data_IF_297713394688
#
_entry.id   IF_297713394688
#
_cell.length_a   1.000
_cell.length_b   1.000
_cell.length_c   1.000
_cell.angle_alpha   90.00
_cell.angle_beta   90.00
_cell.angle_gamma   90.00
#
_symmetry.space_group_name_H-M   'P 1'
#
loop_
_entity.id
_entity.type
_entity.pdbx_description
1 polymer ?
#
# COMPACT_ATOMS: atom_id res chain seq x y z
N UNK A 1 -2.03 -7.92 -5.91
CA UNK A 1 -1.01 -6.71 -5.74
C UNK A 1 -2.32 -5.79 -5.76
N UNK A 2 -2.21 -4.67 -5.07
CA UNK A 2 -3.05 -3.38 -4.91
C UNK A 2 -2.79 -2.11 -5.28
N UNK A 3 -3.32 -1.23 -6.40
CA UNK A 3 -3.00 -0.05 -6.95
C UNK A 3 -3.34 1.48 -6.59
N UNK A 4 -3.38 2.10 -7.05
CA UNK A 4 -3.15 3.30 -6.73
C UNK A 4 -4.67 4.09 -6.43
N UNK A 5 -5.22 5.20 -5.61
CA UNK A 5 -6.03 6.29 -5.72
C UNK A 5 -6.75 5.97 -7.52
N UNK A 6 -7.74 5.91 -7.57
CA UNK A 6 -8.20 6.30 -8.97
C UNK A 6 -7.49 5.50 -9.98
N UNK A 7 -6.46 4.38 -9.48
CA UNK A 7 -5.81 3.11 -10.27
C UNK A 7 -6.90 2.34 -11.48
N UNK A 8 -5.92 1.56 -11.69
CA UNK A 8 -6.64 0.32 -11.84
C UNK A 8 -5.58 -0.91 -11.98
N UNK A 9 -5.69 -2.20 -11.74
CA UNK A 9 -4.71 -3.22 -11.76
C UNK A 9 -3.84 -3.37 -13.63
N UNK A 10 -4.46 -2.70 -14.52
CA UNK A 10 -3.93 -2.89 -15.75
C UNK A 10 -2.91 -1.93 -16.01
N UNK A 11 -3.13 -0.48 -15.54
CA UNK A 11 -2.98 0.57 -15.60
C UNK A 11 -1.81 0.87 -14.83
N UNK A 12 -1.66 0.59 -13.51
CA UNK A 12 -1.06 0.84 -12.80
C UNK A 12 0.38 0.12 -11.64
N UNK A 13 0.07 -1.17 -12.09
CA UNK A 13 0.46 -2.47 -11.71
C UNK A 13 1.71 -3.01 -12.73
N UNK A 14 1.40 -2.81 -13.91
CA UNK A 14 2.42 -3.32 -15.18
C UNK A 14 4.14 -3.38 -14.29
N UNK A 15 4.21 -2.30 -14.03
CA UNK A 15 5.73 -2.60 -13.59
C UNK A 15 6.07 -3.23 -12.30
N UNK A 16 4.69 -3.73 -11.41
CA UNK A 16 4.78 -4.26 -10.47
C UNK A 16 4.94 -6.19 -10.74
N UNK A 17 4.27 -6.12 -12.01
CA UNK A 17 3.77 -7.54 -12.80
C UNK A 17 5.54 -7.56 -13.30
N UNK A 18 6.14 -6.95 -14.13
CA UNK A 18 7.66 -7.27 -14.26
C UNK A 18 8.37 -7.21 -13.36
N UNK A 19 8.78 -6.87 -12.49
CA UNK A 19 8.98 -7.21 -11.43
C UNK A 19 9.22 -8.43 -10.65
N UNK A 20 7.46 -8.88 -10.03
CA UNK A 20 7.38 -10.56 -9.86
C UNK A 20 8.20 -11.24 -11.35
N UNK A 21 7.79 -11.05 -12.62
CA UNK A 21 8.50 -12.21 -13.72
C UNK A 21 10.01 -12.33 -13.57
N UNK A 22 10.70 -10.78 -13.02
CA UNK A 22 12.24 -10.77 -12.75
C UNK A 22 12.62 -11.53 -11.61
N UNK A 23 12.02 -11.71 -10.47
CA UNK A 23 11.99 -12.58 -9.53
C UNK A 23 11.72 -14.06 -9.76
N UNK A 24 11.02 -14.57 -10.93
CA UNK A 24 10.71 -15.81 -10.95
C UNK A 24 9.45 -15.91 -10.47
N UNK A 25 8.36 -15.30 -10.08
CA UNK A 25 7.08 -14.79 -9.38
C UNK A 25 5.90 -14.85 -10.10
N UNK A 26 4.89 -15.17 -10.03
CA UNK A 26 3.54 -14.82 -10.54
C UNK A 26 2.76 -13.87 -9.31
N UNK A 27 1.59 -12.94 -10.16
CA UNK A 27 0.75 -12.46 -9.73
C UNK A 27 -0.32 -11.93 -9.71
N UNK A 28 -1.05 -11.94 -9.13
CA UNK A 28 -2.07 -11.50 -9.02
C UNK A 28 -2.54 -10.53 -9.15
N UNK A 29 -3.39 -9.59 -9.58
CA UNK A 29 -3.71 -7.91 -10.14
C UNK A 29 -4.99 -7.88 -9.36
N UNK A 30 -5.35 -7.04 -8.33
CA UNK A 30 -6.26 -6.61 -7.86
C UNK A 30 -6.96 -5.12 -8.59
N UNK A 31 -8.33 -4.94 -9.17
CA UNK A 31 -9.08 -4.18 -8.96
C UNK A 31 -9.42 -3.98 -8.07
N UNK A 32 -9.02 -2.98 -7.10
CA UNK A 32 -9.83 -2.57 -6.20
C UNK A 32 -11.40 -1.66 -5.98
N UNK A 33 -11.76 -1.75 -5.17
CA UNK A 33 -13.09 -0.85 -5.10
C UNK A 33 -13.39 0.12 -5.56
N UNK A 34 -14.18 0.01 -6.16
CA UNK A 34 -14.97 1.45 -7.29
C UNK A 34 -13.66 1.65 -8.31
N UNK A 35 -12.64 0.67 -9.28
CA UNK A 35 -12.05 0.42 -10.11
C UNK A 35 -12.08 -0.42 -10.59
N UNK A 36 -11.83 -0.35 -11.95
CA UNK A 36 -11.32 -1.50 -13.30
C UNK A 36 -13.01 -1.95 -13.21
N UNK A 37 -13.12 -3.31 -13.42
CA UNK A 37 -14.07 -4.07 -13.15
C UNK A 37 -14.98 -4.69 -12.06
N UNK A 38 -14.14 -3.94 -10.86
CA UNK A 38 -14.54 -4.31 -9.58
C UNK A 38 -16.02 -2.81 -9.12
N UNK A 39 -17.09 -3.52 -8.09
CA UNK A 39 -18.33 -2.71 -7.81
C UNK A 39 -17.65 -1.71 -6.89
N UNK A 40 -18.56 -0.84 -6.34
CA UNK A 40 -18.33 -0.26 -5.19
C UNK A 40 -18.90 1.45 -5.75
N UNK A 41 -19.05 2.25 -4.76
CA UNK A 41 -19.52 3.61 -5.32
C UNK A 41 -18.30 4.32 -4.10
N UNK A 42 -17.35 3.86 -3.15
CA UNK A 42 -16.65 4.88 -2.16
C UNK A 42 -15.31 4.25 -2.13
N UNK A 43 -14.17 5.23 -2.90
CA UNK A 43 -13.17 5.19 -2.41
C UNK A 43 -12.50 5.33 -0.74
N UNK A 44 -12.36 4.60 0.07
CA UNK A 44 -12.35 5.01 1.35
C UNK A 44 -10.70 4.84 2.01
N UNK A 45 -9.57 5.36 0.78
CA UNK A 45 -8.17 5.54 1.15
C UNK A 45 -7.62 4.22 2.04
N UNK A 46 -8.09 3.03 1.39
CA UNK A 46 -7.72 1.61 2.38
C UNK A 46 -8.41 1.18 3.53
N UNK A 47 -9.08 1.77 4.06
CA UNK A 47 -9.74 1.26 5.01
C UNK A 47 -10.63 0.33 5.17
N UNK A 48 -11.81 0.19 4.21
CA UNK A 48 -12.64 -0.68 3.51
C UNK A 48 -11.74 -1.65 2.36
N UNK A 49 -10.77 -1.19 1.32
CA UNK A 49 -10.03 -1.66 0.59
C UNK A 49 -9.18 -2.92 1.55
N UNK A 50 -8.75 -2.30 2.78
CA UNK A 50 -7.71 -2.97 3.74
C UNK A 50 -8.34 -5.07 3.87
N UNK A 51 -9.96 -4.49 4.02
CA UNK A 51 -11.17 -5.70 4.59
C UNK A 51 -10.69 -6.77 2.68
N UNK A 52 -11.14 -5.96 1.92
CA UNK A 52 -10.97 -6.37 0.68
C UNK A 52 -9.32 -7.33 0.29
N UNK A 53 -8.71 -6.59 0.75
CA UNK A 53 -7.46 -7.19 0.90
C UNK A 53 -7.55 -8.44 1.69
N UNK A 54 -7.61 -8.53 3.10
CA UNK A 54 -8.55 -9.60 3.61
C UNK A 54 -9.20 -11.02 2.54
N UNK A 55 -9.56 -10.77 2.16
CA UNK A 55 -10.87 -11.52 1.31
C UNK A 55 -10.27 -11.65 0.08
N UNK A 56 -9.28 -11.31 -0.87
CA UNK A 56 -8.42 -11.69 -1.53
C UNK A 56 -7.45 -12.18 -1.44
N UNK A 57 -6.50 -11.91 -0.15
CA UNK A 57 -5.92 -12.93 0.74
C UNK A 57 -6.19 -14.44 0.98
N UNK A 58 -7.63 -14.54 1.36
CA UNK A 58 -8.36 -15.68 1.70
C UNK A 58 -8.50 -16.40 -0.13
N UNK A 59 -8.77 -15.53 -0.24
CA UNK A 59 -9.22 -16.72 -2.06
C UNK A 59 -8.07 -17.38 -3.00
N UNK A 60 -6.83 -16.41 -2.35
CA UNK A 60 -5.76 -17.16 -3.01
C UNK A 60 -5.21 -17.92 -2.05
N UNK A 61 -5.32 -18.04 -0.69
CA UNK A 61 -4.99 -19.29 0.32
C UNK A 61 -6.19 -20.63 -0.21
N UNK A 62 -7.32 -20.45 -0.44
CA UNK A 62 -8.30 -21.49 -0.75
C UNK A 62 -7.56 -21.57 -2.20
N UNK A 63 -7.55 -21.32 -3.28
CA UNK A 63 -7.16 -21.45 -4.68
C UNK A 63 -5.73 -21.85 -4.84
N UNK A 64 -4.71 -21.67 -3.70
CA UNK A 64 -3.66 -21.98 -4.00
C UNK A 64 -2.77 -22.68 -2.72
N UNK A 65 -3.50 -23.69 -2.09
CA UNK A 65 -3.00 -23.76 -0.71
C UNK A 65 -1.62 -24.06 0.08
N UNK A 66 -0.88 -24.51 -1.08
CA UNK A 66 1.06 -24.52 -1.13
C UNK A 66 1.68 -23.69 -1.41
N UNK A 67 1.08 -22.83 -1.79
CA UNK A 67 1.49 -21.31 -2.28
C UNK A 67 1.96 -20.37 -0.98
N UNK A 68 2.79 -20.11 -0.83
CA UNK A 68 2.98 -18.57 -0.17
C UNK A 68 2.82 -17.18 -0.70
N UNK A 69 2.44 -15.69 -0.21
CA UNK A 69 2.51 -15.02 -1.24
C UNK A 69 3.03 -13.77 -0.02
N UNK A 70 3.23 -12.54 -0.79
CA UNK A 70 3.36 -11.25 -0.55
C UNK A 70 2.24 -10.40 -0.94
N UNK A 71 1.72 -9.02 -0.14
CA UNK A 71 0.69 -8.61 -0.31
C UNK A 71 1.89 -7.37 -0.53
N UNK A 72 1.42 -7.08 -2.06
CA UNK A 72 2.46 -5.72 -2.52
C UNK A 72 1.46 -4.45 -2.53
N UNK A 73 1.34 -3.62 -2.42
CA UNK A 73 0.68 -2.33 -2.92
C UNK A 73 1.12 -1.41 -3.43
N UNK A 74 1.03 0.00 -3.86
CA UNK A 74 1.16 0.70 -4.87
C UNK A 74 0.91 2.52 -3.71
N UNK A 75 1.07 3.34 -3.45
CA UNK A 75 0.57 4.91 -3.30
C UNK A 75 -0.78 4.03 -2.01
N UNK A 76 -2.22 4.38 -2.44
CA UNK A 76 -2.85 4.15 -1.45
C UNK A 76 -2.87 2.23 -1.57
N UNK A 77 -2.67 1.58 -2.67
CA UNK A 77 -2.59 0.35 -2.47
C UNK A 77 -1.71 0.05 -1.21
N UNK A 78 -0.36 0.50 -1.30
CA UNK A 78 0.68 0.44 -0.09
C UNK A 78 -0.14 0.35 1.23
N UNK A 79 -0.81 1.52 1.35
CA UNK A 79 -1.39 1.71 3.05
C UNK A 79 -2.60 0.89 3.17
N UNK A 80 -3.22 0.32 2.42
CA UNK A 80 -4.16 -0.82 2.03
C UNK A 80 -3.62 -2.17 2.62
N UNK A 81 -2.07 -2.22 2.07
CA UNK A 81 -1.72 -4.15 2.61
C UNK A 81 -1.07 -3.61 4.00
N UNK A 82 -0.57 -2.37 4.16
CA UNK A 82 -0.09 -2.03 5.53
C UNK A 82 -1.12 -2.20 6.82
N UNK A 83 -2.56 -1.70 6.08
CA UNK A 83 -3.74 -1.70 7.59
C UNK A 83 -4.24 -3.45 7.61
N UNK A 84 -4.04 -3.86 5.99
CA UNK A 84 -4.70 -5.49 6.29
C UNK A 84 -3.75 -5.98 6.89
N UNK A 85 -2.45 -5.85 7.40
CA UNK A 85 -1.61 -6.64 8.37
C UNK A 85 -2.02 -6.51 9.49
N UNK A 86 -3.32 -5.47 10.02
CA UNK A 86 -3.75 -6.28 11.23
C UNK A 86 -4.88 -6.76 11.63
N UNK A 87 -5.31 -7.12 10.29
CA UNK A 87 -6.64 -8.21 10.39
C UNK A 87 -5.78 -9.98 10.24
N UNK A 88 -7.26 -11.01 10.64
CA UNK A 88 -6.32 -12.09 10.27
C UNK A 88 -6.20 -12.39 9.13
N UNK A 89 -5.25 -12.79 8.45
CA UNK A 89 -4.33 -13.27 7.48
C UNK A 89 -4.27 -15.12 7.48
N UNK A 90 -3.83 -15.25 6.19
CA UNK A 90 -3.73 -16.88 6.14
C UNK A 90 -2.38 -16.42 6.10
N UNK A 91 -2.19 -18.24 6.54
CA UNK A 91 -0.34 -18.35 7.36
C UNK A 91 0.63 -18.21 5.63
N UNK A 92 -0.22 -18.72 4.75
CA UNK A 92 0.28 -18.37 3.30
C UNK A 92 0.99 -17.21 3.05
N UNK A 93 0.15 -15.92 3.38
CA UNK A 93 0.74 -14.21 3.50
C UNK A 93 2.27 -14.10 4.50
N UNK A 94 3.11 -14.16 3.61
CA UNK A 94 4.55 -14.22 4.28
C UNK A 94 4.99 -12.67 4.38
N UNK A 95 4.95 -11.92 3.62
CA UNK A 95 4.77 -10.68 4.05
C UNK A 95 4.32 -9.30 3.55
N UNK A 96 4.74 -8.08 3.28
CA UNK A 96 4.39 -7.05 2.72
C UNK A 96 5.34 -6.09 1.97
N UNK A 97 4.86 -5.90 1.20
CA UNK A 97 5.15 -4.70 0.38
C UNK A 97 4.56 -3.16 0.07
N UNK A 98 4.88 -2.43 0.89
CA UNK A 98 4.52 -1.08 0.50
C UNK A 98 5.59 -0.15 -0.26
N UNK A 99 4.73 0.23 -1.39
CA UNK A 99 5.53 1.12 -2.14
C UNK A 99 4.67 2.41 -1.90
N UNK A 100 5.58 3.32 -2.17
CA UNK A 100 5.32 4.91 -1.64
C UNK A 100 3.51 4.72 -0.57
N UNK A 101 3.32 4.30 0.19
CA UNK A 101 2.19 4.19 0.27
C UNK A 101 2.38 5.59 1.92
N UNK A 102 0.72 6.05 1.89
CA UNK A 102 0.83 7.03 2.90
C UNK A 102 0.79 6.67 4.29
N UNK A 103 0.84 7.42 5.85
CA UNK A 103 0.92 7.21 7.06
C UNK A 103 -0.45 7.35 7.55
N UNK A 104 -1.69 7.80 7.05
CA UNK A 104 -2.86 7.85 7.04
C UNK A 104 -3.78 8.25 6.01
N UNK A 105 -5.00 8.01 5.74
CA UNK A 105 -6.18 8.70 5.60
C UNK A 105 -5.72 10.58 5.21
N UNK A 106 -5.57 10.93 6.67
CA UNK A 106 -5.84 12.07 7.24
C UNK A 106 -4.87 12.72 6.70
N UNK A 107 -3.64 12.16 6.85
CA UNK A 107 -2.36 13.00 6.71
C UNK A 107 -2.06 12.89 5.29
N UNK A 108 -2.20 11.85 3.83
CA UNK A 108 -2.38 12.36 2.65
C UNK A 108 -3.20 13.41 2.40
N UNK A 109 -5.30 13.77 2.75
CA UNK A 109 -5.87 14.37 2.91
C UNK A 109 -5.47 15.79 3.00
N UNK A 110 -5.01 15.94 4.10
CA UNK A 110 -4.50 16.92 4.66
C UNK A 110 -3.21 17.95 3.89
N UNK A 111 -2.32 17.25 3.40
CA UNK A 111 -1.21 17.15 2.22
C UNK A 111 -1.66 17.96 1.08
N UNK A 112 -2.85 16.89 0.69
CA UNK A 112 -3.28 17.08 -0.52
C UNK A 112 -4.75 18.56 -0.47
N UNK A 113 -4.73 19.31 0.31
CA UNK A 113 -5.80 20.50 0.85
C UNK A 113 -4.34 21.61 1.01
N UNK A 114 -3.27 20.88 1.45
CA UNK A 114 -2.63 21.87 1.29
C UNK A 114 -1.87 22.60 0.16
N UNK A 115 -1.56 21.35 -0.89
CA UNK A 115 -1.36 21.68 -2.14
C UNK A 115 -2.15 22.55 -3.02
N UNK A 116 -3.24 22.50 -2.65
CA UNK A 116 -4.44 23.23 -3.35
C UNK A 116 -4.41 24.85 -2.74
N UNK A 117 -3.42 25.28 -2.02
CA UNK A 117 -3.17 26.31 -0.81
C UNK A 117 -4.43 26.65 0.24
N UNK A 118 -5.01 25.73 0.48
CA UNK A 118 -6.33 26.00 2.02
C UNK A 118 -5.30 25.65 2.75
N UNK A 119 -5.76 26.14 4.18
CA UNK A 119 -5.67 25.70 5.25
C UNK A 119 -5.89 24.63 5.71
N UNK A 120 -4.94 23.33 5.88
CA UNK A 120 -5.43 22.04 5.87
C UNK A 120 -6.08 21.73 7.47
N UNK A 121 -5.74 22.51 8.84
CA UNK A 121 -6.77 22.28 9.80
C UNK A 121 -7.96 22.86 10.10
N UNK A 122 -8.59 23.67 9.17
CA UNK A 122 -9.64 24.52 8.58
C UNK A 122 -10.41 23.87 8.09
N UNK A 123 -9.86 23.41 6.73
CA UNK A 123 -10.65 22.32 5.35
C UNK A 123 -10.66 21.36 6.26
N UNK A 124 -9.72 20.61 6.68
CA UNK A 124 -9.95 19.00 6.84
C UNK A 124 -11.12 18.78 7.82
N UNK A 125 -11.86 19.20 8.40
CA UNK A 125 -13.20 18.79 9.34
C UNK A 125 -14.13 18.84 8.38
N UNK A 126 -14.32 19.77 7.42
CA UNK A 126 -15.51 19.98 6.20
C UNK A 126 -15.37 18.37 5.34
N UNK A 127 -14.09 18.26 4.94
CA UNK A 127 -13.77 17.13 3.99
C UNK A 127 -14.00 15.77 4.90
N UNK A 128 -13.96 15.52 5.77
CA UNK A 128 -14.00 14.30 6.75
C UNK A 128 -15.68 14.67 7.71
N UNK A 129 -16.33 15.49 7.73
CA UNK A 129 -17.69 15.13 7.41
C UNK A 129 -18.61 14.95 6.02
N UNK A 130 -17.83 15.48 5.45
CA UNK A 130 -18.46 15.44 3.47
C UNK A 130 -18.21 13.74 3.62
N UNK A 131 -17.28 12.90 4.32
CA UNK A 131 -16.69 11.67 4.06
C UNK A 131 -17.73 10.50 4.86
N UNK A 132 -18.25 11.23 6.00
CA UNK A 132 -19.20 10.32 7.02
C UNK A 132 -20.29 10.52 6.47
N UNK A 133 -21.20 11.51 5.84
CA UNK A 133 -22.53 11.76 5.53
C UNK A 133 -22.52 11.21 4.35
N UNK A 134 -21.94 11.38 2.85
CA UNK A 134 -21.97 11.19 1.82
C UNK A 134 -21.09 9.69 1.39
N UNK A 135 -19.99 9.47 2.36
CA UNK A 135 -19.04 8.22 1.66
C UNK A 135 -19.38 7.28 2.99
N UNK A 136 -20.19 7.63 3.72
CA UNK A 136 -20.23 6.49 4.89
C UNK A 136 -19.13 6.25 5.86
N UNK A 137 -17.94 6.71 5.71
CA UNK A 137 -17.03 6.52 6.51
C UNK A 137 -16.14 7.43 7.15
N UNK A 138 -15.61 6.94 7.96
CA UNK A 138 -14.66 7.90 8.78
C UNK A 138 -13.07 7.80 8.93
N UNK A 139 -12.58 9.38 7.73
CA UNK A 139 -11.17 8.66 7.63
C UNK A 139 -10.06 8.70 8.68
N UNK A 140 -10.27 9.14 9.96
CA UNK A 140 -9.48 9.34 10.99
C UNK A 140 -9.77 7.63 11.73
N UNK A 141 -11.06 6.44 10.96
CA UNK A 141 -10.87 5.69 11.41
C UNK A 141 -9.76 4.46 10.87
N UNK A 142 -8.91 4.92 10.13
CA UNK A 142 -7.92 3.96 9.40
C UNK A 142 -6.69 4.99 9.76
N UNK A 143 -5.37 4.18 10.03
CA UNK A 143 -4.10 4.73 9.90
C UNK A 143 -2.88 3.17 9.51
N UNK A 144 -2.13 3.96 8.73
CA UNK A 144 -1.42 2.84 8.47
C UNK A 144 0.02 2.82 9.34
N UNK A 145 0.22 3.76 9.80
CA UNK A 145 1.12 4.26 11.18
C UNK A 145 0.63 3.60 12.09
N UNK A 146 0.13 3.00 12.50
CA UNK A 146 -0.79 2.25 14.01
C UNK A 146 -0.89 0.93 12.98
N UNK A 147 -1.29 0.58 12.55
CA UNK A 147 -1.36 -0.56 12.08
C UNK A 147 -0.17 -1.23 11.51
N UNK A 148 1.48 -0.57 11.53
CA UNK A 148 2.56 -1.63 11.36
C UNK A 148 2.90 -1.08 12.61
N UNK A 149 2.61 -0.36 13.87
CA UNK A 149 2.90 -0.73 15.35
C UNK A 149 2.18 -2.84 15.53
N UNK A 150 1.64 -2.87 15.41
CA UNK A 150 0.83 -4.10 15.53
C UNK A 150 1.24 -5.47 14.18
N UNK A 151 1.69 -5.03 13.19
CA UNK A 151 1.93 -5.82 12.62
C UNK A 151 2.95 -6.68 12.79
N UNK A 152 2.64 -7.99 12.83
CA UNK A 152 3.82 -9.18 12.53
C UNK A 152 4.45 -9.57 11.44
N UNK A 153 4.15 -9.11 10.37
CA UNK A 153 4.60 -10.18 8.96
C UNK A 153 5.85 -9.20 8.88
N UNK A 154 6.84 -9.79 8.18
CA UNK A 154 7.71 -8.69 7.39
C UNK A 154 7.44 -7.48 6.71
N UNK A 155 8.13 -6.47 6.67
CA UNK A 155 7.62 -5.76 5.77
C UNK A 155 8.80 -5.31 4.94
N UNK A 156 8.81 -4.89 3.63
CA UNK A 156 9.39 -3.72 2.50
C UNK A 156 9.22 -2.39 2.41
N UNK A 157 9.76 -1.85 2.92
CA UNK A 157 9.10 -0.20 2.32
C UNK A 157 9.81 0.17 1.31
N UNK A 158 9.22 0.76 0.14
CA UNK A 158 10.13 1.54 -0.80
C UNK A 158 9.80 2.62 -1.15
N UNK A 159 10.03 4.02 -1.50
CA UNK A 159 9.64 4.86 -1.59
C UNK A 159 10.29 5.77 -2.77
N UNK A 160 10.35 6.34 -3.73
CA UNK A 160 11.31 7.78 -4.43
C UNK A 160 10.97 8.72 -3.32
N UNK A 161 12.69 9.18 -3.25
CA UNK A 161 13.02 10.38 -2.39
C UNK A 161 12.30 11.82 -2.78
N UNK A 162 11.78 11.43 -4.21
CA UNK A 162 11.48 13.09 -5.16
C UNK A 162 9.72 12.96 -4.99
N UNK A 163 9.24 11.68 -4.35
CA UNK A 163 8.13 11.99 -4.59
C UNK A 163 7.57 12.91 -3.82
N UNK A 164 6.48 14.01 -4.52
CA UNK A 164 5.74 15.42 -4.44
C UNK A 164 4.36 15.21 -4.07
N UNK A 165 3.95 13.82 -4.40
CA UNK A 165 2.34 13.27 -4.19
C UNK A 165 2.30 12.93 -2.96
N UNK A 166 2.97 11.74 -2.48
CA UNK A 166 3.22 10.94 -1.23
C UNK A 166 4.63 11.49 -0.84
N UNK A 167 4.66 12.24 0.41
CA UNK A 167 6.40 12.47 0.95
C UNK A 167 6.78 11.40 1.08
N UNK A 168 8.45 11.08 0.84
CA UNK A 168 8.74 10.11 1.20
C UNK A 168 8.96 9.69 3.05
N UNK A 169 8.55 11.17 3.54
CA UNK A 169 8.64 11.10 5.10
C UNK A 169 7.90 10.55 5.17
N UNK A 170 6.18 10.04 4.94
CA UNK A 170 5.11 9.01 5.12
C UNK A 170 5.79 7.73 5.33
N UNK A 171 6.52 7.52 4.28
CA UNK A 171 6.98 5.98 4.30
C UNK A 171 8.69 6.28 5.38
N UNK A 172 8.85 6.84 5.68
CA UNK A 172 9.91 6.94 6.79
C UNK A 172 9.05 6.63 8.23
N UNK A 173 7.89 7.48 8.63
CA UNK A 173 6.76 7.50 9.58
C UNK A 173 6.74 5.78 9.78
N UNK A 174 6.41 5.06 8.80
CA UNK A 174 5.49 3.90 8.84
C UNK A 174 6.78 3.65 9.24
N UNK A 175 7.71 3.16 8.42
CA UNK A 175 9.37 2.63 9.01
C UNK A 175 9.79 2.59 10.29
N UNK A 176 9.46 3.60 10.80
CA UNK A 176 9.78 4.03 12.25
C UNK A 176 9.03 3.09 13.05
N UNK A 177 7.52 3.55 13.26
CA UNK A 177 6.94 2.86 13.74
C UNK A 177 6.39 1.13 13.73
N UNK A 178 6.87 0.51 12.82
CA UNK A 178 6.80 -0.80 12.25
C UNK A 178 7.43 -1.41 13.44
N UNK A 179 6.82 -2.78 13.98
CA UNK A 179 7.48 -3.58 15.15
C UNK A 179 8.02 -4.65 14.89
N UNK A 180 7.86 -4.98 13.23
CA UNK A 180 7.92 -6.65 12.86
C UNK A 180 9.59 -6.07 12.93
N UNK A 181 10.11 -7.37 11.42
CA UNK A 181 11.35 -7.62 10.50
C UNK A 181 10.89 -6.23 9.58
N UNK A 182 11.74 -5.23 9.17
CA UNK A 182 11.77 -4.12 8.20
C UNK A 182 12.75 -4.10 7.49
N UNK A 183 12.53 -3.13 6.30
CA UNK A 183 13.63 -2.55 5.59
C UNK A 183 13.16 -1.46 5.17
N UNK A 184 13.68 -0.27 5.02
CA UNK A 184 13.20 1.13 3.99
C UNK A 184 14.43 1.45 2.95
N UNK A 185 13.44 0.43 1.70
CA UNK A 185 14.87 1.37 0.73
C UNK A 185 14.19 2.58 -0.06
N UNK A 186 14.87 3.64 0.01
CA UNK A 186 14.47 4.82 -0.70
C UNK A 186 15.38 5.26 -1.91
N UNK A 187 14.95 5.18 -2.78
CA UNK A 187 15.61 5.80 -4.37
C UNK A 187 15.55 6.90 -4.92
N UNK A 188 16.57 8.14 -4.48
CA UNK A 188 17.31 9.41 -4.64
C UNK A 188 16.72 9.32 -6.09
N UNK A 189 16.38 10.50 -6.64
CA UNK A 189 15.83 11.04 -7.74
C UNK A 189 14.27 10.56 -8.61
N UNK A 190 13.50 9.21 -7.59
CA UNK A 190 12.66 8.83 -8.17
C UNK A 190 11.65 9.54 -7.18
N UNK A 191 10.35 9.76 -8.15
CA UNK A 191 9.55 10.35 -7.79
C UNK A 191 8.38 9.19 -7.65
N UNK A 192 6.79 9.20 -7.36
CA UNK A 192 5.70 8.85 -6.93
C UNK A 192 5.79 7.31 -7.86
N UNK A 193 5.78 6.17 -7.24
CA UNK A 193 5.66 5.35 -7.82
C UNK A 193 6.37 4.82 -8.87
N UNK A 194 7.97 5.83 -8.68
CA UNK A 194 8.67 5.24 -9.58
C UNK A 194 10.31 4.60 -9.12
N UNK A 195 9.87 3.76 -7.96
CA UNK A 195 11.35 3.57 -7.42
C UNK A 195 11.55 2.30 -7.91
N UNK A 196 11.00 1.31 -8.66
CA UNK A 196 11.50 0.20 -9.02
C UNK A 196 11.92 0.88 -10.23
N UNK A 197 11.28 1.53 -11.35
CA UNK A 197 11.73 1.69 -12.62
C UNK A 197 13.18 2.34 -12.54
N UNK A 198 13.33 3.20 -11.30
CA UNK A 198 14.47 4.44 -11.11
C UNK A 198 15.53 3.19 -11.08
N UNK A 199 15.61 1.84 -10.48
CA UNK A 199 16.66 1.00 -10.12
C UNK A 199 16.29 -0.30 -9.93
N UNK A 200 16.13 -0.79 -11.66
CA UNK A 200 15.44 -2.12 -11.08
C UNK A 200 16.66 -3.22 -10.55
N UNK A 201 17.96 -3.01 -10.88
CA UNK A 201 18.40 -4.26 -10.71
C UNK A 201 18.91 -4.03 -8.67
N UNK A 202 19.25 -2.74 -8.34
CA UNK A 202 18.91 -2.63 -6.78
C UNK A 202 17.68 -2.63 -5.88
N UNK A 203 16.62 -2.64 -6.75
CA UNK A 203 15.55 -2.68 -6.13
C UNK A 203 15.33 -4.30 -6.12
N UNK A 204 15.19 -5.52 -7.06
CA UNK A 204 15.37 -6.39 -7.16
C UNK A 204 15.73 -7.33 -6.09
N UNK A 205 17.26 -6.81 -5.89
CA UNK A 205 17.94 -7.71 -5.49
C UNK A 205 18.02 -7.64 -3.65
N UNK A 206 17.47 -5.61 -3.16
CA UNK A 206 17.12 -5.24 -2.09
C UNK A 206 15.65 -6.45 -1.68
N UNK A 207 14.58 -6.40 -2.48
CA UNK A 207 13.55 -7.17 -2.23
C UNK A 207 13.95 -8.72 -2.25
N UNK A 208 14.68 -9.41 -3.05
CA UNK A 208 14.83 -10.94 -3.27
C UNK A 208 15.67 -11.14 -2.38
N UNK A 209 16.87 -10.25 -1.71
CA UNK A 209 16.89 -10.67 -0.52
C UNK A 209 16.40 -11.05 0.64
N UNK A 210 15.52 -9.74 0.97
CA UNK A 210 15.05 -9.68 1.89
C UNK A 210 13.71 -10.70 2.21
N UNK A 211 12.90 -10.90 1.33
CA UNK A 211 12.10 -12.29 1.45
C UNK A 211 12.49 -13.38 1.09
N UNK A 212 13.67 -13.90 1.13
CA UNK A 212 14.39 -14.99 0.51
C UNK A 212 13.74 -16.12 1.18
N UNK A 213 13.43 -16.00 2.53
CA UNK A 213 13.59 -17.17 3.93
C UNK A 213 12.55 -16.96 3.73
N UNK A 214 11.66 -16.46 4.02
CA UNK A 214 9.93 -16.08 4.11
C UNK A 214 9.21 -17.14 2.76
N UNK A 215 10.05 -17.04 1.66
CA UNK A 215 9.57 -17.81 0.44
C UNK A 215 9.78 -19.04 0.31
N UNK A 216 10.83 -19.43 0.75
CA UNK A 216 11.19 -20.95 0.86
C UNK A 216 10.04 -21.52 1.68
#
# INVERSE_FOLDING_TARGET
MFHGYRGSAERDLCGGVQRCFALGRSALLVDQRCAGKSGGHVITFGIRESLDCVDWANFMAKEFPDRKFILCGISMGGSTVLMAGTHPLPSQVVGILDDCGFSSPKAIIQKVIADMHLPPKLAYPFVRLGAILFGGFDPDSGSAIEAVKQCKLPVFFTHGEDDDFVPCSMSRENFQACASRKILHTVPGAGHGLAYPANQEEYLKALGDFFREDLK
#
